data_IF_076899953216
#
_entry.id   IF_076899953216
#
_cell.length_a   1.000
_cell.length_b   1.000
_cell.length_c   1.000
_cell.angle_alpha   90.00
_cell.angle_beta   90.00
_cell.angle_gamma   90.00
#
_symmetry.space_group_name_H-M   'P 1'
#
loop_
_entity.id
_entity.type
_entity.pdbx_description
1 polymer ?
#
# COMPACT_ATOMS: atom_id res chain seq x y z
N UNK A 1 1.80 -3.94 -10.79
CA UNK A 1 1.53 -3.15 -9.24
C UNK A 1 0.61 -3.85 -8.91
N UNK A 2 0.93 -3.52 -7.16
CA UNK A 2 0.04 -4.12 -6.22
C UNK A 2 -0.50 -2.63 -5.18
N UNK A 3 -1.22 -3.28 -4.52
CA UNK A 3 -2.45 -1.64 -3.81
C UNK A 3 -2.78 -2.95 -2.76
N UNK A 4 -2.49 -2.44 -1.40
CA UNK A 4 -3.27 -2.93 -0.61
C UNK A 4 -3.89 -2.05 0.82
N UNK A 5 -4.90 -2.72 1.33
CA UNK A 5 -4.99 -1.34 2.58
C UNK A 5 -4.17 -1.57 3.58
N UNK A 6 -4.04 0.02 3.64
CA UNK A 6 -2.80 -0.06 5.66
C UNK A 6 -3.77 0.01 6.39
N UNK A 7 -2.95 -0.61 7.40
CA UNK A 7 -3.30 0.20 8.89
C UNK A 7 -3.31 1.63 9.25
N UNK A 8 -4.69 1.78 9.77
CA UNK A 8 -4.46 3.19 10.00
C UNK A 8 -5.70 3.19 11.51
N UNK A 9 -5.20 4.66 11.80
CA UNK A 9 -6.48 4.80 13.41
C UNK A 9 -7.49 5.75 12.69
N UNK A 10 -7.47 6.38 11.30
CA UNK A 10 -8.22 6.78 10.61
C UNK A 10 -9.09 6.15 9.80
N UNK A 11 -10.63 6.93 10.19
CA UNK A 11 -11.91 6.74 9.96
C UNK A 11 -12.01 6.31 7.92
N UNK A 12 -11.89 5.47 7.60
CA UNK A 12 -11.44 5.31 6.17
C UNK A 12 -12.44 3.58 5.89
N UNK A 13 -12.91 3.43 4.60
CA UNK A 13 -13.68 2.62 3.69
C UNK A 13 -12.82 1.31 3.74
N UNK A 14 -12.92 0.19 3.74
CA UNK A 14 -12.46 -1.04 3.76
C UNK A 14 -12.45 -1.62 4.65
N UNK A 15 -11.73 -3.19 4.64
CA UNK A 15 -12.26 -4.00 5.75
C UNK A 15 -11.26 -3.48 7.39
N UNK A 16 -12.13 -3.40 8.40
CA UNK A 16 -11.27 -3.13 9.48
C UNK A 16 -10.70 -3.87 10.77
N UNK A 17 -10.59 -5.23 10.08
CA UNK A 17 -8.95 -5.98 10.82
C UNK A 17 -8.49 -5.89 9.84
N UNK A 18 -7.04 -5.60 11.08
CA UNK A 18 -6.04 -5.76 10.69
C UNK A 18 -5.30 -6.96 10.15
N UNK A 19 -6.36 -8.12 10.13
CA UNK A 19 -5.79 -9.63 9.59
C UNK A 19 -5.73 -9.13 7.64
N UNK A 20 -6.82 -7.79 7.37
CA UNK A 20 -6.68 -7.50 6.22
C UNK A 20 -5.32 -6.24 5.84
N UNK A 21 -4.99 -5.53 6.45
CA UNK A 21 -4.27 -4.81 6.43
C UNK A 21 -2.89 -5.20 6.49
N UNK A 22 -1.90 -4.26 5.51
CA UNK A 22 -0.49 -4.26 5.80
C UNK A 22 0.10 -3.53 6.55
N UNK A 23 0.81 -3.37 7.31
CA UNK A 23 1.48 -2.86 8.45
C UNK A 23 2.32 -1.40 7.50
N UNK A 24 2.66 -0.07 8.01
CA UNK A 24 3.77 0.56 7.78
C UNK A 24 5.22 0.10 6.84
N UNK A 25 5.21 -0.44 5.88
CA UNK A 25 6.37 -0.42 5.15
C UNK A 25 6.30 -1.98 5.29
N UNK A 26 5.11 -2.83 5.37
CA UNK A 26 5.28 -3.96 4.95
C UNK A 26 4.99 -4.55 3.97
N UNK A 27 4.69 -3.86 3.02
CA UNK A 27 4.79 -3.91 1.23
C UNK A 27 5.61 -3.97 0.65
N UNK A 28 6.75 -2.78 1.04
CA UNK A 28 8.29 -2.49 0.52
C UNK A 28 8.77 -3.64 0.76
N UNK A 29 8.39 -4.25 2.23
CA UNK A 29 9.59 -5.12 2.80
C UNK A 29 9.56 -6.40 2.23
N UNK A 30 7.95 -6.88 1.87
CA UNK A 30 7.88 -7.99 0.62
C UNK A 30 8.36 -8.33 -0.62
N UNK A 31 8.94 -7.01 -1.04
CA UNK A 31 9.28 -6.51 -2.55
C UNK A 31 10.83 -5.94 -2.45
N UNK A 32 11.35 -6.75 -1.60
CA UNK A 32 12.91 -6.48 -1.73
C UNK A 32 13.49 -7.09 -2.72
N UNK A 33 12.86 -8.23 -3.49
CA UNK A 33 13.31 -8.93 -4.74
C UNK A 33 13.04 -8.00 -6.15
N UNK A 34 12.23 -6.67 -6.15
CA UNK A 34 12.20 -6.06 -7.04
C UNK A 34 13.07 -4.48 -7.32
N UNK A 35 13.03 -4.59 -8.55
CA UNK A 35 13.20 -2.94 -8.30
C UNK A 35 11.86 -2.24 -8.39
N UNK A 36 12.00 -1.55 -7.53
CA UNK A 36 11.38 -0.82 -7.08
C UNK A 36 10.72 0.98 -7.90
N UNK A 37 9.50 1.27 -8.46
CA UNK A 37 9.66 2.47 -9.77
C UNK A 37 9.09 3.25 -8.50
N UNK A 38 8.10 3.27 -7.53
CA UNK A 38 6.89 4.08 -7.26
C UNK A 38 6.77 3.17 -5.76
N UNK A 39 6.47 3.96 -4.75
CA UNK A 39 6.01 3.31 -3.44
C UNK A 39 5.29 4.91 -2.68
N UNK A 40 4.14 4.74 -2.13
CA UNK A 40 3.53 5.47 -1.92
C UNK A 40 2.09 4.48 -0.54
N UNK A 41 2.82 5.21 0.75
CA UNK A 41 1.37 4.94 1.85
C UNK A 41 0.65 6.36 2.34
N UNK A 42 -0.43 6.30 2.12
CA UNK A 42 -1.16 7.28 2.59
C UNK A 42 -2.96 6.98 2.45
N UNK A 43 -3.87 8.24 2.73
CA UNK A 43 -5.02 8.44 2.58
C UNK A 43 -5.13 8.88 0.72
N UNK A 44 -6.22 8.27 0.41
CA UNK A 44 -6.36 8.46 -1.14
C UNK A 44 -7.44 8.41 -1.48
N UNK A 45 -7.96 9.30 -2.09
CA UNK A 45 -9.84 9.51 -2.40
C UNK A 45 -9.91 8.53 -3.53
N UNK A 46 -10.88 7.52 -3.27
CA UNK A 46 -11.57 6.66 -4.13
C UNK A 46 -12.41 7.56 -4.83
N UNK A 47 -13.07 6.90 -6.55
CA UNK A 47 -13.62 7.96 -7.19
C UNK A 47 -14.99 7.84 -7.17
N UNK A 48 -15.34 7.47 -5.83
CA UNK A 48 -16.95 7.55 -5.16
C UNK A 48 -16.73 8.63 -3.93
N UNK A 49 -15.44 9.37 -4.06
CA UNK A 49 -15.41 10.31 -2.66
C UNK A 49 -15.24 10.19 -1.72
N UNK A 50 -15.12 8.25 -1.62
CA UNK A 50 -14.72 7.58 0.29
C UNK A 50 -13.46 7.97 0.10
N UNK A 51 -12.86 7.80 1.12
CA UNK A 51 -11.85 8.11 1.73
C UNK A 51 -11.02 6.25 2.29
N UNK A 52 -9.93 5.90 1.44
CA UNK A 52 -9.16 4.84 1.80
C UNK A 52 -7.77 5.01 2.43
N UNK A 53 -7.53 4.46 3.31
CA UNK A 53 -5.74 4.13 3.43
C UNK A 53 -5.15 3.07 3.23
N UNK A 54 -4.29 3.15 2.15
CA UNK A 54 -3.97 2.38 1.21
C UNK A 54 -2.25 2.45 1.18
N UNK A 55 -1.83 1.38 1.13
CA UNK A 55 -0.40 1.10 0.78
C UNK A 55 -0.11 0.83 -0.76
N UNK A 56 0.50 1.36 -1.77
CA UNK A 56 0.71 1.07 -3.19
C UNK A 56 2.32 1.12 -3.52
N UNK A 57 2.32 0.37 -4.37
CA UNK A 57 3.57 -0.27 -5.42
C UNK A 57 3.48 -0.56 -6.56
N UNK A 58 4.72 0.27 -7.31
CA UNK A 58 4.90 -0.47 -8.93
C UNK A 58 6.56 -0.62 -8.75
N UNK A 59 6.35 -2.04 -9.10
CA UNK A 59 7.41 -3.09 -9.34
C UNK A 59 7.96 -3.33 -10.72
N UNK A 60 9.44 -3.49 -11.03
CA UNK A 60 9.44 -4.49 -12.07
C UNK A 60 10.92 -5.25 -11.93
N UNK A 61 10.77 -6.34 -12.42
CA UNK A 61 12.47 -6.87 -12.51
C UNK A 61 12.73 -6.32 -13.23
N UNK A 62 14.24 -5.84 -12.03
CA UNK A 62 15.68 -5.33 -12.44
C UNK A 62 16.67 -5.06 -11.35
N UNK A 63 17.51 -4.88 -11.04
CA UNK A 63 17.96 -4.42 -10.24
C UNK A 63 17.27 -3.99 -8.70
N UNK A 64 17.16 -5.11 -7.95
CA UNK A 64 16.28 -4.40 -6.58
C UNK A 64 16.89 -3.21 -6.15
N UNK A 65 16.40 -2.32 -5.28
CA UNK A 65 15.75 -1.05 -4.86
C UNK A 65 14.86 -0.35 -4.91
N UNK A 66 14.82 0.64 -3.99
CA UNK A 66 13.90 1.73 -3.67
C UNK A 66 14.96 3.15 -4.28
#
# INVERSE_FOLDING_TARGET
LCEEHLLTDRDVVGPTSAAFRVRPNELLGLSTGLRVIYYHEGLVEDPDGRTAALAQLIGCRGTAGF
#
